data_IF_315207812146
#
_entry.id   IF_315207812146
#
_cell.length_a   1.000
_cell.length_b   1.000
_cell.length_c   1.000
_cell.angle_alpha   90.00
_cell.angle_beta   90.00
_cell.angle_gamma   90.00
#
_symmetry.space_group_name_H-M   'P 1'
#
loop_
_entity.id
_entity.type
_entity.pdbx_description
1 polymer ?
#
# COMPACT_ATOMS: atom_id res chain seq x y z
N UNK A 1 57.32 38.76 -51.19
CA UNK A 1 56.15 39.89 -50.14
C UNK A 1 54.74 38.23 -50.14
N UNK A 2 55.01 36.89 -49.66
CA UNK A 2 53.93 35.69 -50.02
C UNK A 2 53.41 36.16 -48.40
N UNK A 3 52.15 36.34 -49.32
CA UNK A 3 50.76 35.88 -48.13
C UNK A 3 50.29 34.46 -48.08
N UNK A 4 50.58 33.48 -47.08
CA UNK A 4 50.42 32.39 -46.30
C UNK A 4 48.67 32.82 -46.36
N UNK A 5 47.84 32.43 -47.21
CA UNK A 5 46.33 32.04 -46.49
C UNK A 5 46.25 30.96 -45.79
N UNK A 6 45.70 30.62 -44.44
CA UNK A 6 45.27 29.76 -43.36
C UNK A 6 44.17 29.19 -43.75
N UNK A 7 44.02 28.38 -44.68
CA UNK A 7 42.49 27.95 -44.81
C UNK A 7 42.09 27.00 -43.43
N UNK A 8 41.95 27.37 -42.81
CA UNK A 8 41.06 27.11 -41.67
C UNK A 8 39.65 25.99 -41.76
N UNK A 9 40.25 24.86 -41.57
CA UNK A 9 39.01 24.16 -42.32
C UNK A 9 38.03 23.43 -41.20
N UNK A 10 36.75 24.17 -41.30
CA UNK A 10 35.82 24.34 -40.22
C UNK A 10 34.73 22.85 -40.78
N UNK A 11 35.20 21.76 -40.67
CA UNK A 11 34.27 20.69 -41.52
C UNK A 11 34.71 19.53 -39.70
N UNK A 12 33.71 19.66 -38.90
CA UNK A 12 33.00 18.33 -38.00
C UNK A 12 32.20 18.50 -36.71
N UNK A 13 31.19 20.31 -36.66
CA UNK A 13 30.15 19.40 -35.61
C UNK A 13 29.03 18.74 -35.92
N UNK A 14 28.79 18.68 -37.38
CA UNK A 14 27.39 17.51 -37.23
C UNK A 14 27.41 16.22 -36.36
N UNK A 15 28.57 15.34 -37.04
CA UNK A 15 28.65 13.90 -36.53
C UNK A 15 28.99 13.76 -35.11
N UNK A 16 29.13 15.20 -34.18
CA UNK A 16 29.53 14.95 -32.47
C UNK A 16 28.58 15.08 -32.21
N UNK A 17 27.54 16.17 -32.22
CA UNK A 17 25.84 16.39 -31.94
C UNK A 17 25.52 15.17 -32.39
N UNK A 18 24.94 14.69 -33.11
CA UNK A 18 24.24 13.46 -33.31
C UNK A 18 24.84 12.01 -32.57
N UNK A 19 26.11 12.20 -32.23
CA UNK A 19 26.30 11.46 -31.06
C UNK A 19 26.32 11.48 -29.90
N UNK A 20 26.27 12.71 -29.77
CA UNK A 20 25.67 13.36 -28.04
C UNK A 20 23.90 13.18 -28.08
N UNK A 21 23.50 13.39 -29.03
CA UNK A 21 22.03 13.07 -29.02
C UNK A 21 21.45 11.71 -29.16
N UNK A 22 22.06 10.36 -29.90
CA UNK A 22 22.27 9.48 -29.32
C UNK A 22 22.07 8.80 -28.54
N UNK A 23 23.65 9.49 -27.54
CA UNK A 23 24.09 9.04 -26.02
C UNK A 23 22.81 9.43 -25.01
N UNK A 24 22.79 10.41 -25.23
CA UNK A 24 21.76 10.88 -24.90
C UNK A 24 20.02 10.30 -24.74
N UNK A 25 19.61 10.03 -25.62
CA UNK A 25 18.61 8.89 -26.01
C UNK A 25 18.48 7.65 -25.49
N UNK A 26 19.48 7.11 -25.19
CA UNK A 26 19.44 6.14 -24.74
C UNK A 26 19.59 5.99 -23.05
N UNK A 27 20.58 6.98 -22.35
CA UNK A 27 20.26 7.33 -20.86
C UNK A 27 18.85 7.14 -20.64
N UNK A 28 18.10 8.07 -21.40
CA UNK A 28 16.52 8.38 -20.90
C UNK A 28 15.24 6.76 -21.03
N UNK A 29 15.81 5.39 -22.03
CA UNK A 29 15.20 4.38 -21.63
C UNK A 29 15.99 3.74 -20.95
N UNK A 30 16.75 3.31 -20.18
CA UNK A 30 17.07 2.18 -19.14
C UNK A 30 16.24 2.74 -17.77
N UNK A 31 15.58 3.46 -17.53
CA UNK A 31 15.07 3.89 -16.18
C UNK A 31 13.88 2.94 -15.66
N UNK A 32 13.37 2.27 -16.79
CA UNK A 32 12.22 1.29 -16.11
C UNK A 32 12.80 0.03 -15.59
N UNK A 33 13.44 -0.02 -14.69
CA UNK A 33 12.79 -1.35 -13.48
C UNK A 33 11.90 -1.61 -12.59
N UNK A 34 12.08 -3.24 -12.79
CA UNK A 34 10.83 -4.04 -12.29
C UNK A 34 11.32 -3.96 -10.71
N UNK A 35 10.47 -3.72 -9.45
CA UNK A 35 10.61 -3.63 -8.11
C UNK A 35 10.12 -4.85 -7.98
N UNK A 36 10.58 -5.78 -7.12
CA UNK A 36 9.96 -6.53 -6.20
C UNK A 36 9.63 -6.27 -4.58
N UNK A 37 8.67 -6.44 -4.54
CA UNK A 37 8.19 -6.28 -2.90
C UNK A 37 7.49 -7.68 -2.35
N UNK A 38 8.33 -7.69 -1.37
CA UNK A 38 8.07 -8.87 -0.13
C UNK A 38 7.05 -8.69 0.79
N UNK A 39 6.08 -8.97 1.15
CA UNK A 39 5.10 -8.15 2.28
C UNK A 39 4.62 -9.56 3.14
N UNK A 40 4.52 -9.43 4.56
CA UNK A 40 4.33 -10.80 5.15
C UNK A 40 6.06 -11.20 5.75
N UNK A 41 5.48 -12.63 6.30
CA UNK A 41 6.63 -13.79 6.90
C UNK A 41 6.30 -15.06 6.17
N UNK A 42 7.76 -14.89 5.26
CA UNK A 42 7.84 -16.12 4.40
C UNK A 42 8.05 -17.06 5.38
N UNK A 43 7.67 -18.28 5.88
CA UNK A 43 8.37 -19.37 6.50
C UNK A 43 9.27 -20.10 5.46
N UNK A 44 10.56 -20.47 5.56
CA UNK A 44 11.41 -21.17 4.40
C UNK A 44 11.01 -22.64 4.41
N UNK A 45 10.55 -23.17 3.47
CA UNK A 45 10.34 -24.16 3.39
C UNK A 45 10.94 -25.41 4.31
N UNK A 46 12.64 -25.38 4.51
CA UNK A 46 12.88 -26.07 5.43
C UNK A 46 12.74 -25.89 7.37
N UNK A 47 12.12 -24.49 7.32
CA UNK A 47 11.88 -24.64 8.57
C UNK A 47 10.23 -25.63 9.03
N UNK A 48 9.52 -25.11 7.91
CA UNK A 48 8.13 -25.92 8.42
C UNK A 48 8.38 -27.63 8.03
N UNK A 49 8.87 -27.78 7.65
CA UNK A 49 9.05 -29.37 7.69
C UNK A 49 9.70 -30.39 8.72
N UNK A 50 10.23 -29.11 9.63
CA UNK A 50 10.94 -29.31 10.47
C UNK A 50 9.78 -29.23 12.05
N UNK A 51 8.85 -28.88 11.71
CA UNK A 51 7.51 -28.93 12.41
C UNK A 51 6.61 -30.13 12.63
N UNK A 52 6.41 -31.05 13.67
CA UNK A 52 6.06 -32.02 14.06
C UNK A 52 4.48 -32.26 14.36
N UNK A 53 3.71 -32.18 13.55
CA UNK A 53 2.12 -32.26 14.51
C UNK A 53 2.15 -33.69 15.54
N UNK A 54 1.42 -33.03 16.67
CA UNK A 54 1.44 -33.94 17.98
C UNK A 54 2.83 -34.05 18.98
N UNK A 55 3.67 -32.91 18.63
CA UNK A 55 4.79 -32.99 19.41
C UNK A 55 5.34 -31.26 19.40
N UNK A 56 4.96 -30.63 18.89
CA UNK A 56 5.57 -29.18 18.59
C UNK A 56 4.59 -28.60 19.08
N UNK A 57 5.13 -27.99 20.06
CA UNK A 57 4.02 -26.42 20.95
C UNK A 57 4.55 -25.23 20.31
N UNK A 58 3.39 -24.07 20.54
CA UNK A 58 3.03 -22.76 19.88
C UNK A 58 4.77 -22.02 20.35
N UNK A 59 5.20 -22.56 21.32
CA UNK A 59 6.46 -21.88 21.68
C UNK A 59 7.79 -22.25 20.44
N UNK A 60 7.54 -23.38 20.30
CA UNK A 60 8.45 -24.00 19.44
C UNK A 60 8.30 -23.59 17.92
N UNK A 61 7.15 -23.69 17.39
CA UNK A 61 6.53 -23.02 16.32
C UNK A 61 7.34 -21.62 16.02
N UNK A 62 7.32 -20.90 16.64
CA UNK A 62 7.36 -19.12 16.99
C UNK A 62 9.05 -18.97 17.14
N UNK A 63 9.50 -19.83 17.68
CA UNK A 63 10.74 -19.92 17.47
C UNK A 63 11.45 -20.33 16.62
N UNK A 64 11.28 -21.03 15.55
CA UNK A 64 11.22 -21.60 14.18
C UNK A 64 10.76 -21.15 12.83
N UNK A 65 9.66 -20.42 13.07
CA UNK A 65 9.06 -19.39 11.89
C UNK A 65 8.96 -17.80 11.93
N UNK A 66 9.37 -17.72 13.86
CA UNK A 66 8.86 -16.03 14.41
C UNK A 66 7.03 -15.90 14.69
N UNK A 67 6.81 -15.11 14.80
CA UNK A 67 5.53 -14.57 15.10
C UNK A 67 4.48 -14.63 13.86
N UNK A 68 3.62 -15.40 13.96
CA UNK A 68 2.65 -15.20 12.83
C UNK A 68 1.96 -13.81 13.07
N UNK A 69 1.30 -13.73 11.43
CA UNK A 69 0.92 -12.39 10.63
C UNK A 69 -0.64 -12.45 11.08
N UNK A 70 -1.35 -13.59 11.45
CA UNK A 70 -2.36 -13.11 12.44
C UNK A 70 -2.79 -14.34 12.95
N UNK A 71 -3.83 -14.22 13.67
CA UNK A 71 -4.49 -15.52 14.73
C UNK A 71 -5.88 -15.79 14.57
N UNK A 72 -6.78 -16.82 14.64
CA UNK A 72 -8.00 -17.08 14.93
C UNK A 72 -8.82 -16.35 15.53
N UNK A 73 -10.10 -15.79 15.38
CA UNK A 73 -10.58 -14.80 16.18
C UNK A 73 -11.85 -15.49 17.11
N UNK A 74 -12.31 -16.54 15.85
CA UNK A 74 -13.92 -17.17 16.83
C UNK A 74 -13.42 -18.75 16.96
N UNK A 75 -12.79 -18.86 18.02
CA UNK A 75 -12.81 -20.18 19.07
C UNK A 75 -11.61 -21.23 18.57
N UNK A 76 -11.39 -20.95 17.46
CA UNK A 76 -10.12 -21.75 16.43
C UNK A 76 -8.54 -21.63 17.01
N UNK A 77 -8.05 -22.26 18.20
CA UNK A 77 -6.71 -21.89 17.81
C UNK A 77 -5.58 -21.77 17.12
N UNK A 78 -5.88 -21.09 16.12
CA UNK A 78 -5.12 -21.11 14.36
C UNK A 78 -4.28 -19.91 14.46
N UNK A 79 -2.93 -20.53 13.95
CA UNK A 79 -2.00 -19.53 13.24
C UNK A 79 -1.84 -19.40 11.82
N UNK A 80 -2.02 -17.69 11.27
CA UNK A 80 -1.67 -17.78 9.99
C UNK A 80 -0.66 -17.09 9.52
N UNK A 81 0.63 -18.15 8.77
CA UNK A 81 1.70 -17.46 8.32
C UNK A 81 1.55 -16.45 6.43
N UNK A 82 1.57 -15.00 6.63
CA UNK A 82 0.67 -15.06 5.14
C UNK A 82 1.70 -14.42 4.23
N UNK A 83 2.23 -14.86 3.06
CA UNK A 83 3.13 -14.18 2.57
C UNK A 83 2.84 -13.72 1.36
N UNK A 84 3.15 -12.67 0.78
CA UNK A 84 2.94 -12.36 -0.55
C UNK A 84 4.09 -11.49 -1.20
N UNK A 85 4.55 -11.50 -2.68
CA UNK A 85 5.19 -11.08 -3.13
C UNK A 85 4.87 -10.41 -4.61
N UNK A 86 5.08 -9.17 -4.55
CA UNK A 86 4.33 -8.57 -5.87
C UNK A 86 5.75 -7.63 -6.36
N UNK A 87 5.30 -7.96 -7.84
CA UNK A 87 6.25 -7.24 -9.01
C UNK A 87 5.74 -5.90 -9.22
N UNK A 88 6.43 -4.79 -9.38
CA UNK A 88 6.05 -3.20 -9.22
C UNK A 88 7.27 -2.97 -11.00
N UNK A 89 6.40 -2.29 -12.06
CA UNK A 89 6.90 -1.40 -12.61
C UNK A 89 6.75 -0.15 -12.91
N UNK A 90 7.84 0.66 -12.75
CA UNK A 90 7.12 2.09 -12.79
C UNK A 90 6.08 2.47 -11.78
N UNK A 91 5.16 3.06 -12.62
CA UNK A 91 4.40 3.79 -12.06
C UNK A 91 2.82 2.85 -12.20
N UNK A 92 2.88 1.19 -12.41
CA UNK A 92 2.05 0.38 -12.93
C UNK A 92 1.22 0.06 -11.89
N UNK A 93 0.34 -0.06 -11.42
CA UNK A 93 -0.38 -1.29 -10.26
C UNK A 93 0.65 -1.95 -9.99
N UNK A 94 0.83 -2.68 -9.19
CA UNK A 94 1.89 -4.20 -8.60
C UNK A 94 1.00 -5.46 -8.85
N UNK A 95 1.69 -6.25 -9.64
CA UNK A 95 1.18 -7.31 -10.03
C UNK A 95 1.74 -8.76 -8.82
N UNK A 96 0.37 -9.50 -8.70
CA UNK A 96 1.05 -10.61 -7.54
C UNK A 96 1.97 -11.61 -8.31
N UNK A 97 2.75 -11.88 -7.78
CA UNK A 97 3.81 -12.62 -8.47
C UNK A 97 3.49 -14.04 -7.62
N UNK A 98 3.19 -13.73 -6.29
CA UNK A 98 3.29 -15.19 -5.57
C UNK A 98 2.11 -15.03 -4.38
N UNK A 99 1.55 -15.84 -4.09
CA UNK A 99 1.15 -15.74 -2.36
C UNK A 99 1.33 -16.81 -1.88
N UNK A 100 1.37 -17.40 -0.52
CA UNK A 100 0.98 -18.14 0.66
C UNK A 100 0.61 -18.21 1.25
N UNK A 101 -0.17 -18.76 1.39
CA UNK A 101 -1.14 -19.20 3.63
C UNK A 101 -0.76 -20.41 3.96
N UNK A 102 0.42 -20.09 4.98
CA UNK A 102 0.48 -21.65 6.20
C UNK A 102 -0.76 -21.50 7.42
N UNK A 103 -1.43 -22.39 7.35
CA UNK A 103 -2.37 -22.38 8.49
C UNK A 103 -1.98 -23.82 9.27
N UNK A 104 -1.72 -22.98 10.63
CA UNK A 104 -1.23 -24.37 11.76
C UNK A 104 -2.35 -23.91 12.60
N UNK A 105 -2.43 -25.51 13.00
CA UNK A 105 -4.09 -25.66 13.60
C UNK A 105 -3.43 -25.91 15.32
N UNK A 106 -3.82 -25.34 16.27
CA UNK A 106 -3.38 -26.05 17.45
C UNK A 106 -4.75 -26.34 18.57
N UNK A 107 -4.45 -27.74 19.08
CA UNK A 107 -5.15 -28.46 20.09
C UNK A 107 -5.45 -27.42 21.48
N UNK A 108 -5.92 -27.59 22.73
CA UNK A 108 -6.68 -27.12 23.82
C UNK A 108 -5.43 -27.20 24.49
N UNK A 109 -4.28 -27.92 24.03
CA UNK A 109 -3.23 -28.28 25.23
C UNK A 109 -2.02 -26.83 24.53
N UNK A 110 -2.41 -26.78 23.04
CA UNK A 110 -1.65 -25.44 22.41
C UNK A 110 -0.56 -26.40 21.85
N UNK A 111 -0.88 -27.62 21.29
CA UNK A 111 0.10 -28.84 20.39
C UNK A 111 -0.17 -28.56 19.42
N UNK A 112 0.89 -28.71 18.26
CA UNK A 112 0.02 -28.77 16.70
C UNK A 112 -0.99 -29.57 16.49
N UNK A 113 -2.06 -29.41 15.65
CA UNK A 113 -2.66 -30.46 15.63
C UNK A 113 -2.74 -30.66 13.89
N UNK A 114 -3.10 -29.79 13.22
CA UNK A 114 -2.61 -30.37 11.72
C UNK A 114 -1.84 -28.55 11.10
N UNK A 115 -1.36 -29.02 10.07
CA UNK A 115 -0.95 -28.07 8.88
C UNK A 115 -1.58 -28.13 7.66
N UNK A 116 -1.81 -26.89 7.10
CA UNK A 116 -2.49 -26.46 5.56
C UNK A 116 -1.41 -25.65 4.40
N UNK A 117 -1.37 -25.62 4.15
CA UNK A 117 -0.43 -24.76 3.26
C UNK A 117 -1.69 -24.45 1.95
N UNK A 118 -1.54 -22.98 1.51
CA UNK A 118 -2.79 -22.47 0.75
C UNK A 118 -1.86 -21.82 -0.35
N UNK A 119 -2.49 -21.91 -1.60
CA UNK A 119 -1.17 -21.08 -3.10
C UNK A 119 -2.31 -20.60 -3.15
N UNK A 120 -1.86 -19.67 -4.57
CA UNK A 120 -2.64 -18.63 -4.96
C UNK A 120 -3.29 -19.00 -6.00
N UNK A 121 -3.53 -20.25 -6.50
CA UNK A 121 -4.33 -21.32 -6.97
C UNK A 121 -5.33 -21.67 -6.06
N UNK A 122 -5.40 -22.09 -4.96
CA UNK A 122 -6.03 -21.79 -3.85
C UNK A 122 -7.16 -20.74 -3.61
N UNK A 123 -6.52 -19.47 -4.05
CA UNK A 123 -7.63 -18.08 -3.80
C UNK A 123 -8.71 -18.14 -5.03
N UNK A 124 -9.79 -17.40 -4.56
CA UNK A 124 -10.72 -17.66 -4.79
C UNK A 124 -11.18 -15.85 -5.27
N UNK A 125 -11.59 -15.48 -5.94
CA UNK A 125 -11.68 -13.72 -6.65
C UNK A 125 -13.41 -13.50 -5.94
N UNK A 126 -13.50 -12.25 -4.45
CA UNK A 126 -14.87 -12.44 -3.95
C UNK A 126 -14.69 -11.14 -4.74
N UNK A 127 -16.44 -11.20 -5.78
CA UNK A 127 -16.59 -10.14 -6.01
C UNK A 127 -17.20 -8.81 -5.05
N UNK A 128 -16.67 -7.34 -5.20
CA UNK A 128 -17.64 -7.04 -4.21
C UNK A 128 -18.82 -6.63 -4.95
N UNK A 129 -19.61 -6.76 -3.41
CA UNK A 129 -20.48 -5.89 -3.70
C UNK A 129 -20.87 -4.31 -3.65
N UNK A 130 -21.09 -3.76 -5.21
CA UNK A 130 -21.83 -2.33 -5.38
C UNK A 130 -22.75 -1.69 -4.11
N UNK A 131 -23.11 -2.33 -3.93
CA UNK A 131 -24.31 -1.92 -2.21
C UNK A 131 -23.82 -0.93 -1.24
N UNK A 132 -24.43 0.57 -2.56
CA UNK A 132 -23.71 1.91 -0.96
C UNK A 132 -25.07 1.81 -0.15
N UNK A 133 -24.33 1.96 1.24
CA UNK A 133 -25.22 2.49 2.39
C UNK A 133 -25.51 4.35 2.09
N UNK A 134 -26.93 4.03 1.73
CA UNK A 134 -27.45 5.81 2.20
C UNK A 134 -27.37 6.59 2.94
N UNK A 135 -26.09 6.97 3.07
CA UNK A 135 -25.47 8.24 4.07
C UNK A 135 -27.06 9.29 4.23
N UNK A 136 -27.98 9.52 4.93
CA UNK A 136 -28.85 11.03 5.13
C UNK A 136 -27.69 11.74 5.34
N UNK A 137 -26.39 12.57 4.06
CA UNK A 137 -25.76 13.44 4.69
C UNK A 137 -26.61 14.36 4.48
N UNK A 138 -26.41 15.86 4.60
CA UNK A 138 -26.49 17.01 4.09
C UNK A 138 -25.91 17.07 3.02
N UNK A 139 -26.56 17.11 1.73
CA UNK A 139 -26.15 17.30 0.52
C UNK A 139 -26.21 19.04 0.28
N UNK A 140 -24.82 19.42 0.99
CA UNK A 140 -24.40 20.63 0.11
C UNK A 140 -24.05 20.64 -1.28
N UNK A 141 -25.00 21.74 -2.00
CA UNK A 141 -24.94 21.87 -3.47
C UNK A 141 -23.25 22.37 -3.66
N UNK A 142 -22.33 22.27 -4.71
CA UNK A 142 -21.50 23.12 -4.82
C UNK A 142 -21.63 24.31 -5.10
N UNK A 143 -22.94 25.31 -5.16
CA UNK A 143 -23.37 26.22 -5.51
C UNK A 143 -23.11 26.84 -3.34
N UNK A 144 -24.03 26.28 -2.84
CA UNK A 144 -24.32 26.69 -1.44
C UNK A 144 -22.76 26.42 -0.45
N UNK A 145 -22.10 25.13 -0.94
CA UNK A 145 -20.64 25.42 -0.59
C UNK A 145 -19.70 26.69 -0.65
N UNK A 146 -19.76 27.09 -2.22
CA UNK A 146 -19.38 28.17 -2.87
C UNK A 146 -19.18 29.67 -1.75
N UNK A 147 -20.86 30.09 -1.59
CA UNK A 147 -21.37 31.13 -1.37
C UNK A 147 -21.11 30.76 0.55
N UNK A 148 -21.44 29.70 0.93
CA UNK A 148 -20.82 29.65 2.71
C UNK A 148 -19.33 30.26 2.75
N UNK A 149 -18.29 29.89 1.53
CA UNK A 149 -17.07 30.47 2.23
C UNK A 149 -17.00 31.80 1.51
N UNK A 150 -17.79 32.32 0.52
CA UNK A 150 -17.75 34.32 0.37
C UNK A 150 -18.31 34.91 1.20
N UNK A 151 -17.31 35.49 2.50
CA UNK A 151 -17.68 36.21 3.46
C UNK A 151 -17.18 35.80 4.76
N UNK A 152 -16.14 34.91 4.65
CA UNK A 152 -15.41 34.14 6.02
C UNK A 152 -13.94 34.44 5.47
N UNK A 153 -13.55 35.59 4.70
CA UNK A 153 -12.12 36.21 4.80
C UNK A 153 -12.74 37.50 4.51
N UNK A 154 -13.47 38.67 5.12
CA UNK A 154 -13.16 39.96 5.31
C UNK A 154 -12.62 40.26 6.47
N UNK A 155 -11.64 41.04 6.20
CA UNK A 155 -10.68 41.52 7.13
C UNK A 155 -11.11 42.62 7.99
N UNK A 156 -12.46 43.11 8.23
CA UNK A 156 -12.89 44.15 8.87
C UNK A 156 -14.21 43.63 9.73
N UNK A 157 -14.29 43.10 10.86
CA UNK A 157 -15.14 43.44 12.23
C UNK A 157 -14.62 43.07 13.20
N UNK A 158 -13.36 43.63 14.03
CA UNK A 158 -13.36 43.88 15.54
C UNK A 158 -14.77 44.36 16.22
N UNK A 159 -15.46 43.47 15.90
CA UNK A 159 -16.68 44.09 17.01
C UNK A 159 -16.37 43.23 18.22
N UNK A 160 -16.78 43.40 19.56
CA UNK A 160 -17.30 42.45 20.83
C UNK A 160 -18.16 41.81 20.11
N UNK A 161 -17.77 40.22 20.64
CA UNK A 161 -18.08 38.80 20.64
C UNK A 161 -19.19 38.56 21.61
N UNK A 162 -20.57 39.01 20.86
CA UNK A 162 -22.12 38.84 21.86
C UNK A 162 -22.36 37.25 21.03
N UNK A 163 -21.16 36.25 21.84
CA UNK A 163 -22.22 35.04 21.81
C UNK A 163 -23.99 34.69 21.91
N UNK A 164 -24.33 33.46 21.26
CA UNK A 164 -25.63 33.29 21.56
C UNK A 164 -25.99 33.25 23.57
N UNK A 165 -26.40 33.97 23.65
CA UNK A 165 -26.93 33.39 24.96
C UNK A 165 -28.28 32.04 24.85
N UNK A 166 -27.55 30.89 25.22
CA UNK A 166 -28.26 29.81 25.43
C UNK A 166 -29.05 30.44 26.76
N UNK A 167 -30.79 30.21 25.92
CA UNK A 167 -31.87 30.19 27.03
C UNK A 167 -32.06 29.19 27.67
N UNK A 168 -31.91 28.81 28.51
CA UNK A 168 -32.32 28.02 30.32
C UNK A 168 -33.52 28.19 29.94
N UNK A 169 -33.97 27.29 29.75
CA UNK A 169 -35.71 26.99 30.06
C UNK A 169 -35.73 25.47 30.81
N UNK A 170 -35.95 26.47 32.12
CA UNK A 170 -36.08 24.97 33.37
C UNK A 170 -37.65 25.44 33.60
N UNK A 171 -37.59 24.62 34.53
CA UNK A 171 -38.90 23.15 34.63
C UNK A 171 -40.23 23.02 35.02
N UNK A 172 -41.33 22.99 35.35
CA UNK A 172 -42.50 22.63 35.96
C UNK A 172 -42.77 21.44 35.87
N UNK A 173 -42.68 20.20 36.81
CA UNK A 173 -43.42 20.93 37.90
C UNK A 173 -44.75 20.07 38.07
N UNK A 174 -45.10 18.65 38.84
CA UNK A 174 -45.98 18.42 39.33
C UNK A 174 -46.03 16.72 38.37
#
# INVERSE_FOLDING_TARGET
MARHQLLISTRRPARSLVLASVLGLGVLLGGCQEKILQHGNVPDEDQVVQIMPGQDDKNRVEQLLGSPSTTGTFGDDTWYYISKRTAQTAFFDPDTIDQGVLEIGFDAQGIVEDMKIYDQADGRLVATVDRTTPTHGNELTIIQQLLGNFGRFSPEDNGPNTGPTGTTGAPGGV
#
